data_IF_282016334304
#
_entry.id   IF_282016334304
#
_cell.length_a   1.000
_cell.length_b   1.000
_cell.length_c   1.000
_cell.angle_alpha   90.00
_cell.angle_beta   90.00
_cell.angle_gamma   90.00
#
_symmetry.space_group_name_H-M   'P 1'
#
loop_
_entity.id
_entity.type
_entity.pdbx_description
1 polymer ?
#
# COMPACT_ATOMS: atom_id res chain seq x y z
N UNK A 1 -22.41 -9.06 -1.42
CA UNK A 1 -20.78 -8.77 -1.15
C UNK A 1 -20.65 -8.79 -2.43
N UNK A 2 -20.33 -7.94 -2.93
CA UNK A 2 -19.13 -7.62 -4.11
C UNK A 2 -18.09 -8.45 -4.28
N UNK A 3 -18.18 -9.77 -4.82
CA UNK A 3 -16.47 -10.71 -5.15
C UNK A 3 -15.84 -9.41 -5.23
N UNK A 4 -14.77 -9.08 -4.80
CA UNK A 4 -13.62 -8.44 -5.31
C UNK A 4 -13.25 -8.92 -6.98
N UNK A 5 -13.44 -10.06 -7.22
CA UNK A 5 -13.07 -10.40 -8.59
C UNK A 5 -11.61 -10.50 -8.90
N UNK A 6 -11.17 -10.22 -10.23
CA UNK A 6 -10.31 -10.67 -10.96
C UNK A 6 -9.08 -9.70 -9.98
N UNK A 7 -7.58 -10.53 -9.61
CA UNK A 7 -6.50 -9.32 -9.87
C UNK A 7 -5.36 -9.16 -10.39
N UNK A 8 -5.18 -8.08 -10.62
CA UNK A 8 -4.16 -8.37 -12.19
C UNK A 8 -2.53 -7.51 -11.19
N UNK A 9 -1.33 -8.37 -11.73
CA UNK A 9 -0.09 -7.51 -11.10
C UNK A 9 -0.13 -6.64 -12.04
N UNK A 10 0.38 -5.31 -11.75
CA UNK A 10 0.70 -3.86 -12.38
C UNK A 10 1.99 -3.43 -11.88
N UNK A 11 2.57 -2.50 -12.87
CA UNK A 11 3.98 -1.42 -12.75
C UNK A 11 3.44 0.03 -11.81
N UNK A 12 3.53 0.35 -11.23
CA UNK A 12 3.54 1.40 -10.62
C UNK A 12 4.73 2.65 -11.09
N UNK A 13 4.32 3.61 -11.34
CA UNK A 13 5.57 4.80 -11.94
C UNK A 13 6.72 4.98 -11.18
N UNK A 14 7.20 4.18 -10.11
CA UNK A 14 8.36 3.96 -9.24
C UNK A 14 8.93 2.61 -9.98
N UNK A 15 8.62 1.77 -10.81
CA UNK A 15 8.74 0.58 -11.03
C UNK A 15 8.65 -0.06 -9.87
N UNK A 16 8.02 0.04 -8.85
CA UNK A 16 7.40 -1.13 -7.68
C UNK A 16 6.04 -2.09 -8.31
N UNK A 17 5.54 -2.85 -8.16
CA UNK A 17 4.53 -4.11 -8.49
C UNK A 17 3.18 -3.41 -7.31
N UNK A 18 2.31 -3.38 -7.89
CA UNK A 18 1.02 -3.25 -7.40
C UNK A 18 -0.38 -3.88 -7.99
N UNK A 19 -1.44 -4.38 -6.90
CA UNK A 19 -2.52 -5.01 -7.33
C UNK A 19 -3.48 -4.51 -8.32
N UNK A 20 -4.30 -4.14 -9.29
CA UNK A 20 -5.27 -3.74 -10.15
C UNK A 20 -6.42 -4.66 -9.38
N UNK A 21 -8.04 -4.09 -9.13
CA UNK A 21 -8.74 -5.10 -8.57
C UNK A 21 -10.09 -4.49 -9.57
N UNK A 22 -10.31 -4.75 -10.84
CA UNK A 22 -11.27 -3.89 -11.38
C UNK A 22 -12.54 -3.95 -11.27
N UNK A 23 -12.66 -5.04 -10.27
CA UNK A 23 -14.34 -4.87 -9.50
C UNK A 23 -14.16 -3.68 -8.69
N UNK A 24 -13.18 -2.94 -8.35
CA UNK A 24 -13.43 -2.02 -7.41
C UNK A 24 -12.98 -0.77 -8.29
N UNK A 25 -12.03 -0.89 -8.93
CA UNK A 25 -11.49 0.38 -10.05
C UNK A 25 -10.73 0.98 -8.90
N UNK A 26 -9.47 0.13 -8.37
CA UNK A 26 -8.72 0.54 -7.04
C UNK A 26 -7.79 -0.38 -7.09
N UNK A 27 -6.17 0.51 -6.75
CA UNK A 27 -5.34 -0.24 -6.87
C UNK A 27 -4.96 -0.48 -5.20
N UNK A 28 -3.83 -1.75 -4.97
CA UNK A 28 -3.65 -1.66 -3.61
C UNK A 28 -2.82 -0.85 -2.97
N UNK A 29 -1.91 -0.21 -3.67
CA UNK A 29 -0.76 0.85 -3.28
C UNK A 29 -0.87 1.56 -4.38
N UNK A 30 -0.31 3.11 -4.92
CA UNK A 30 -0.33 3.84 -5.43
C UNK A 30 -0.03 3.84 -6.80
N UNK A 31 -0.50 4.27 -7.75
CA UNK A 31 -0.14 4.22 -9.40
C UNK A 31 0.92 5.12 -9.56
N UNK A 32 1.12 6.11 -8.56
CA UNK A 32 2.26 6.76 -8.97
C UNK A 32 3.59 6.62 -7.88
N UNK A 33 3.76 5.65 -7.40
CA UNK A 33 4.74 4.72 -6.86
C UNK A 33 4.29 4.10 -5.25
N UNK A 34 4.02 2.23 -5.29
CA UNK A 34 3.43 1.74 -4.84
C UNK A 34 4.86 1.29 -3.38
N UNK A 35 5.99 1.59 -3.54
CA UNK A 35 7.10 1.64 -2.85
C UNK A 35 7.42 3.20 -2.23
N UNK A 36 7.10 4.09 -3.00
CA UNK A 36 7.33 5.38 -2.82
C UNK A 36 6.37 6.20 -1.75
N UNK A 37 5.09 5.28 -1.83
CA UNK A 37 4.00 6.08 -1.20
C UNK A 37 4.40 4.99 0.28
N UNK A 38 4.54 3.96 0.24
CA UNK A 38 4.89 2.73 1.72
C UNK A 38 5.84 3.30 2.57
N UNK A 39 7.30 3.72 1.70
CA UNK A 39 8.33 4.15 2.14
C UNK A 39 7.52 5.83 2.73
N UNK A 40 7.60 6.82 2.38
CA UNK A 40 6.78 8.22 2.74
C UNK A 40 5.76 8.27 3.82
N UNK A 41 4.90 7.75 3.52
CA UNK A 41 3.85 7.41 4.36
C UNK A 41 3.87 6.68 5.52
N UNK A 42 4.22 5.51 5.22
CA UNK A 42 4.09 4.78 6.66
C UNK A 42 5.36 4.24 7.33
N UNK A 43 6.78 4.62 7.04
CA UNK A 43 7.88 4.59 7.51
C UNK A 43 8.54 6.00 7.74
N UNK A 44 8.61 6.87 7.17
CA UNK A 44 9.28 8.36 7.21
C UNK A 44 8.28 9.30 8.05
N UNK A 45 6.83 9.43 7.35
CA UNK A 45 5.85 10.02 8.31
C UNK A 45 5.21 9.54 9.28
N UNK A 46 4.83 7.92 9.15
CA UNK A 46 4.32 7.44 10.45
C UNK A 46 5.44 6.42 11.70
N UNK A 47 6.09 5.57 10.99
CA UNK A 47 7.04 5.00 12.03
C UNK A 47 8.14 5.80 12.52
N UNK A 48 8.67 6.82 11.97
CA UNK A 48 9.84 7.63 12.64
C UNK A 48 9.18 8.80 13.12
N UNK A 49 8.04 8.88 13.05
CA UNK A 49 7.42 10.03 14.36
C UNK A 49 7.63 9.73 15.17
N UNK A 50 7.38 8.54 16.00
CA UNK A 50 7.70 8.00 17.03
C UNK A 50 9.12 7.42 17.49
N UNK A 51 9.67 7.76 18.79
CA UNK A 51 10.53 7.31 19.64
C UNK A 51 10.24 6.11 20.81
N UNK A 52 8.85 5.67 20.74
CA UNK A 52 8.34 4.69 21.95
C UNK A 52 8.90 3.24 21.84
N UNK A 53 9.47 2.96 22.89
CA UNK A 53 9.60 1.44 23.13
C UNK A 53 8.72 0.49 24.63
N UNK A 54 8.20 -0.64 24.12
CA UNK A 54 8.16 -0.94 22.75
C UNK A 54 6.94 -0.39 22.08
N UNK A 55 7.33 -0.27 20.50
CA UNK A 55 6.31 0.06 19.87
C UNK A 55 5.60 -1.76 18.91
N UNK A 56 4.31 -1.22 19.01
CA UNK A 56 3.54 -2.35 18.39
C UNK A 56 2.53 -1.83 17.25
N UNK A 57 2.78 -2.85 15.98
CA UNK A 57 2.32 -2.04 14.61
C UNK A 57 0.99 -2.70 14.62
N UNK A 58 -0.08 -2.27 14.07
CA UNK A 58 -1.40 -2.84 13.36
C UNK A 58 -0.83 -2.46 12.02
N UNK A 59 -1.73 -3.66 11.44
CA UNK A 59 -1.53 -3.80 9.65
C UNK A 59 -3.47 -3.78 9.45
N UNK A 60 -3.60 -3.09 9.24
CA UNK A 60 -5.17 -3.57 8.45
C UNK A 60 -5.40 -3.44 7.06
N UNK A 61 -5.53 -4.68 6.09
CA UNK A 61 -5.66 -4.89 4.74
C UNK A 61 -5.01 -5.63 4.20
N UNK A 62 -4.87 -7.03 3.89
CA UNK A 62 -3.69 -7.73 3.21
C UNK A 62 -3.94 -8.12 2.16
#
# INVERSE_FOLDING_TARGET
MAAAGERHITISSDGSTTIWVPGLDEHYHSIHGARTESLHVFIEAGLKSTTVRPLRILEVGL
#
